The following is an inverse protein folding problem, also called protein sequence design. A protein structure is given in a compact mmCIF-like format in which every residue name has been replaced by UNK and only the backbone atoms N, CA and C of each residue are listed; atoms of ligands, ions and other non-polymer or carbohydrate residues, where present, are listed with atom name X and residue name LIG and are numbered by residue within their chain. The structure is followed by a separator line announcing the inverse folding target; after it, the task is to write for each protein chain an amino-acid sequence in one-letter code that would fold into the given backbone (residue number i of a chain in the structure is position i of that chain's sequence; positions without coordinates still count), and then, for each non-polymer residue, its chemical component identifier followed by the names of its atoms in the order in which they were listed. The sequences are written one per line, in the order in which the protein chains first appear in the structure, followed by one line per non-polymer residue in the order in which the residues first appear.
data_IF_181820257272
#
_entry.id   IF_181820257272
#
_cell.length_a   1.000
_cell.length_b   1.000
_cell.length_c   1.000
_cell.angle_alpha   90.00
_cell.angle_beta   90.00
_cell.angle_gamma   90.00
#
_symmetry.space_group_name_H-M   'P 1'
#
loop_
_entity.id
_entity.type
_entity.pdbx_description
1 polymer ?
#
# COMPACT_ATOMS: atom_id res chain seq x y z
N UNK A 1 -0.88 8.18 9.20
CA UNK A 1 -2.01 8.67 9.10
C UNK A 1 -2.70 8.69 10.34
N UNK A 2 -3.54 9.26 10.57
CA UNK A 2 -4.22 9.74 11.64
C UNK A 2 -5.72 9.08 11.55
N UNK A 3 -6.64 8.38 12.43
CA UNK A 3 -8.01 7.79 11.91
C UNK A 3 -8.74 8.61 12.80
N UNK A 4 -9.70 9.18 12.26
CA UNK A 4 -10.83 10.37 12.98
C UNK A 4 -12.04 9.70 12.71
N UNK A 5 -12.82 9.92 13.79
CA UNK A 5 -14.33 9.15 13.88
C UNK A 5 -14.98 10.09 12.84
N UNK A 6 -15.87 10.05 12.51
CA UNK A 6 -17.08 10.51 11.33
C UNK A 6 -18.31 11.01 12.64
N UNK A 7 -17.78 12.16 12.92
CA UNK A 7 -19.48 13.09 13.22
C UNK A 7 -18.71 14.47 12.84
N UNK A 8 -20.40 15.28 12.77
CA UNK A 8 -19.57 16.31 12.62
C UNK A 8 -18.61 17.45 13.58
N UNK A 9 -18.46 17.20 14.84
CA UNK A 9 -18.01 17.80 15.66
C UNK A 9 -16.40 17.94 15.39
N UNK A 10 -16.18 16.12 15.06
CA UNK A 10 -14.47 16.46 15.02
C UNK A 10 -14.06 16.68 13.27
N UNK A 11 -15.56 16.19 12.51
CA UNK A 11 -15.13 16.58 10.89
C UNK A 11 -14.61 18.55 11.26
N UNK A 12 -15.40 19.16 11.84
CA UNK A 12 -15.28 20.99 11.77
C UNK A 12 -13.45 21.19 12.37
N UNK A 13 -13.40 20.12 13.06
CA UNK A 13 -11.90 20.37 14.13
C UNK A 13 -10.75 20.12 13.14
N UNK A 14 -11.23 19.41 11.85
CA UNK A 14 -9.83 18.97 10.78
C UNK A 14 -10.29 19.52 9.94
N UNK A 15 -11.01 20.65 9.36
CA UNK A 15 -11.01 21.36 8.45
C UNK A 15 -9.95 21.96 8.31
N UNK A 16 -9.03 21.94 6.92
CA UNK A 16 -7.85 22.45 6.23
C UNK A 16 -6.92 21.14 6.12
N UNK A 17 -7.12 20.42 6.66
CA UNK A 17 -6.30 18.75 6.77
C UNK A 17 -6.48 17.94 5.31
N UNK A 18 -5.07 17.61 5.30
CA UNK A 18 -5.96 16.51 3.90
C UNK A 18 -5.78 15.12 4.14
N UNK A 19 -7.05 14.21 3.11
CA UNK A 19 -7.40 13.09 3.21
C UNK A 19 -6.36 12.34 2.99
N UNK A 20 -5.81 11.52 4.56
CA UNK A 20 -4.56 10.25 3.88
C UNK A 20 -5.32 9.24 2.55
N UNK A 21 -6.38 8.81 2.87
CA UNK A 21 -6.77 7.95 2.17
C UNK A 21 -8.60 8.32 1.53
N UNK A 22 -8.64 7.87 0.39
CA UNK A 22 -10.38 7.99 -0.33
C UNK A 22 -11.66 7.76 0.63
N UNK A 23 -12.42 9.00 0.93
CA UNK A 23 -13.57 8.58 1.44
C UNK A 23 -14.89 7.92 0.27
N UNK A 24 -14.96 6.92 0.63
CA UNK A 24 -16.12 6.07 -0.32
C UNK A 24 -17.50 5.63 0.32
N UNK A 25 -18.52 5.10 -0.75
CA UNK A 25 -19.45 4.65 -0.44
C UNK A 25 -19.67 3.48 -1.07
N UNK A 26 -20.00 2.02 -0.23
CA UNK A 26 -20.54 1.25 -1.31
C UNK A 26 -22.36 1.34 -2.03
N UNK A 27 -21.90 1.16 -3.15
CA UNK A 27 -23.15 0.91 -4.05
C UNK A 27 -23.17 -0.30 -4.42
N UNK A 28 -24.56 -0.91 -4.36
CA UNK A 28 -25.04 -1.87 -4.69
C UNK A 28 -26.03 -1.71 -5.99
N UNK A 29 -25.67 -2.76 -7.15
CA UNK A 29 -26.08 -2.41 -8.68
C UNK A 29 -26.33 -3.66 -8.98
N UNK A 30 -27.61 -4.02 -9.28
CA UNK A 30 -28.49 -5.34 -9.75
C UNK A 30 -28.24 -5.19 -11.20
N UNK A 31 -27.25 -5.82 -11.55
CA UNK A 31 -27.24 -6.33 -13.10
C UNK A 31 -28.28 -7.60 -13.06
N UNK A 32 -29.05 -7.62 -14.64
CA UNK A 32 -29.48 -8.90 -15.07
C UNK A 32 -28.42 -9.50 -16.20
N UNK A 33 -28.25 -10.69 -15.61
CA UNK A 33 -27.33 -11.27 -16.90
C UNK A 33 -28.10 -11.43 -18.23
N UNK A 34 -27.95 -10.93 -19.22
CA UNK A 34 -28.69 -10.92 -20.07
C UNK A 34 -28.51 -12.56 -21.48
N UNK A 35 -27.77 -13.42 -20.76
CA UNK A 35 -27.84 -14.92 -21.16
C UNK A 35 -28.15 -15.82 -20.42
N UNK A 36 -28.34 -14.94 -19.03
CA UNK A 36 -29.30 -16.29 -17.80
C UNK A 36 -30.47 -15.68 -17.50
N UNK A 37 -30.69 -14.61 -17.67
CA UNK A 37 -31.76 -13.73 -16.93
C UNK A 37 -31.72 -13.79 -15.49
N UNK A 38 -30.31 -14.38 -14.52
CA UNK A 38 -30.57 -14.07 -13.61
C UNK A 38 -30.13 -12.49 -12.96
N UNK A 39 -30.56 -12.36 -11.83
CA UNK A 39 -30.18 -10.78 -11.23
C UNK A 39 -28.95 -11.20 -10.67
N UNK A 40 -27.67 -10.56 -10.64
CA UNK A 40 -26.50 -10.60 -10.38
C UNK A 40 -26.18 -9.58 -9.65
N UNK A 41 -25.99 -9.36 -8.25
CA UNK A 41 -25.88 -8.21 -7.46
C UNK A 41 -24.63 -8.31 -6.87
N UNK A 42 -23.43 -6.85 -7.75
CA UNK A 42 -22.26 -6.10 -7.77
C UNK A 42 -22.58 -5.61 -6.71
N UNK A 43 -21.30 -5.65 -5.75
CA UNK A 43 -21.02 -4.16 -4.99
C UNK A 43 -20.29 -3.47 -5.24
N UNK A 44 -20.25 -2.23 -5.85
CA UNK A 44 -19.50 -1.09 -6.37
C UNK A 44 -19.38 0.15 -5.18
N UNK A 45 -17.81 0.40 -5.41
CA UNK A 45 -17.62 1.52 -4.25
C UNK A 45 -17.43 3.18 -5.35
N UNK A 46 -18.37 3.88 -4.75
CA UNK A 46 -18.27 5.38 -5.23
C UNK A 46 -17.06 5.73 -4.78
N UNK A 47 -16.52 6.41 -5.19
CA UNK A 47 -15.46 7.65 -4.53
C UNK A 47 -16.09 8.80 -4.38
N UNK A 48 -16.30 9.15 -3.13
CA UNK A 48 -17.10 10.54 -3.03
C UNK A 48 -16.06 11.80 -3.12
N UNK A 49 -15.31 11.57 -1.90
CA UNK A 49 -13.81 12.30 -1.98
C UNK A 49 -12.69 11.51 -2.10
N UNK A 50 -11.73 12.00 -3.04
CA UNK A 50 -10.52 11.29 -3.28
C UNK A 50 -9.22 12.19 -2.32
N UNK A 51 -8.31 11.08 -2.32
CA UNK A 51 -7.26 10.83 -1.56
C UNK A 51 -6.41 12.40 -1.44
N UNK A 52 -5.70 12.60 -0.66
CA UNK A 52 -4.93 14.12 -0.75
C UNK A 52 -5.86 15.57 -1.15
N UNK A 53 -7.09 15.01 -0.88
CA UNK A 53 -8.49 16.52 -1.01
C UNK A 53 -8.06 17.11 0.29
N UNK A 54 -7.89 18.64 0.16
CA UNK A 54 -7.92 19.15 1.96
C UNK A 54 -9.27 19.71 1.71
N UNK A 55 -9.52 19.51 3.62
CA UNK A 55 -11.05 18.82 3.97
C UNK A 55 -11.55 20.46 4.05
N UNK A 56 -12.96 20.94 3.39
CA UNK A 56 -13.77 21.58 3.30
C UNK A 56 -14.49 21.75 4.03
N UNK A 57 -15.35 23.09 3.99
CA UNK A 57 -17.10 22.87 4.98
C UNK A 57 -18.05 22.07 4.05
N UNK A 58 -17.75 21.92 2.84
CA UNK A 58 -18.58 21.76 2.01
C UNK A 58 -18.09 19.78 1.67
N UNK A 59 -16.99 19.30 1.94
CA UNK A 59 -16.89 18.15 2.44
C UNK A 59 -17.80 17.22 3.38
N UNK A 60 -17.82 17.90 4.59
CA UNK A 60 -18.97 17.50 5.68
C UNK A 60 -19.69 16.91 5.26
N UNK A 61 -21.06 17.37 4.65
CA UNK A 61 -21.65 16.36 4.42
C UNK A 61 -22.02 15.43 3.69
N UNK A 62 -21.15 15.52 2.56
CA UNK A 62 -21.03 13.76 1.84
C UNK A 62 -20.11 13.05 2.70
N UNK A 63 -19.36 13.36 3.50
CA UNK A 63 -18.68 12.22 4.59
C UNK A 63 -19.72 11.27 5.07
N UNK A 64 -20.20 12.33 6.05
CA UNK A 64 -21.46 12.06 6.99
C UNK A 64 -22.74 11.00 5.76
N UNK A 65 -22.74 11.72 4.51
CA UNK A 65 -23.94 10.66 3.74
C UNK A 65 -23.26 9.24 3.13
N UNK A 66 -21.86 9.23 3.56
CA UNK A 66 -21.09 8.12 2.98
C UNK A 66 -21.42 6.77 3.71
N UNK A 67 -22.02 7.14 5.01
CA UNK A 67 -21.47 6.25 6.12
C UNK A 67 -20.77 5.67 6.50
N UNK A 68 -19.32 5.89 6.09
CA UNK A 68 -17.89 5.86 6.54
C UNK A 68 -18.27 6.05 7.89
N UNK A 69 -17.33 5.30 8.49
CA UNK A 69 -17.31 5.47 10.38
C UNK A 69 -15.94 6.30 10.91
N UNK A 70 -14.91 5.99 9.84
CA UNK A 70 -13.56 6.70 10.29
C UNK A 70 -13.04 7.13 8.73
N UNK A 71 -12.65 8.34 9.26
CA UNK A 71 -11.55 8.67 7.98
C UNK A 71 -9.83 9.08 8.37
N UNK A 72 -9.00 8.94 7.39
CA UNK A 72 -7.91 8.55 7.85
C UNK A 72 -7.35 9.84 6.99
N UNK A 73 -6.26 11.22 8.17
CA UNK A 73 -6.11 11.89 7.73
C UNK A 73 -4.16 12.01 7.80
N UNK A 74 -3.88 12.77 7.49
CA UNK A 74 -2.14 12.83 7.27
C UNK A 74 -2.00 13.76 8.28
N UNK A 75 -0.61 12.80 9.06
CA UNK A 75 -0.60 13.63 10.65
C UNK A 75 0.13 15.41 10.36
N UNK A 76 -0.20 15.88 11.18
CA UNK A 76 0.22 17.06 11.22
C UNK A 76 2.07 17.28 11.54
N UNK A 77 2.88 16.50 12.30
CA UNK A 77 4.02 16.03 12.54
C UNK A 77 4.75 15.54 11.82
N UNK A 78 4.31 15.89 10.14
CA UNK A 78 5.39 14.72 9.63
C UNK A 78 6.50 15.63 8.96
N UNK A 79 7.47 14.60 9.44
CA UNK A 79 8.95 14.93 8.69
C UNK A 79 8.96 15.37 7.27
N UNK A 80 8.52 16.69 6.56
CA UNK A 80 8.12 16.86 5.19
C UNK A 80 8.64 16.59 4.33
N UNK A 81 9.79 15.90 4.69
CA UNK A 81 11.00 15.03 3.50
C UNK A 81 10.49 14.13 3.07
N UNK A 82 10.21 13.16 4.11
CA UNK A 82 9.97 11.41 4.08
C UNK A 82 8.09 11.80 3.48
N UNK A 83 7.61 12.51 4.26
CA UNK A 83 6.17 12.84 3.62
C UNK A 83 5.79 13.21 1.82
N UNK A 84 7.20 13.84 1.60
CA UNK A 84 7.02 14.33 0.13
C UNK A 84 7.56 13.19 -0.90
N UNK A 85 8.49 12.28 -0.53
CA UNK A 85 8.75 11.53 -1.13
C UNK A 85 7.63 10.16 -1.13
N UNK A 86 6.93 9.57 -0.49
CA UNK A 86 6.17 8.90 -0.68
C UNK A 86 5.09 9.48 -0.91
N UNK A 87 4.63 10.92 -1.15
CA UNK A 87 3.69 11.23 -1.75
C UNK A 87 3.77 11.28 -3.59
N UNK A 88 4.99 11.96 -3.55
CA UNK A 88 5.78 11.88 -5.04
C UNK A 88 5.53 10.40 -5.51
N UNK A 89 5.86 9.20 -5.03
CA UNK A 89 5.53 8.11 -5.26
C UNK A 89 4.25 7.58 -6.02
N UNK A 90 3.17 7.98 -4.70
CA UNK A 90 1.96 7.47 -5.16
C UNK A 90 1.45 8.44 -6.02
N UNK A 91 1.67 9.67 -6.56
CA UNK A 91 1.10 10.67 -7.31
C UNK A 91 1.90 10.22 -8.70
N UNK A 92 2.76 9.37 -8.63
CA UNK A 92 3.16 8.73 -9.78
C UNK A 92 2.84 7.04 -10.37
N UNK A 93 2.18 6.69 -9.59
CA UNK A 93 1.30 5.68 -8.87
C UNK A 93 0.26 5.69 -10.07
N UNK A 94 0.37 5.44 -11.21
CA UNK A 94 -0.89 5.07 -12.17
C UNK A 94 -2.07 4.09 -11.72
N UNK A 95 -1.66 2.97 -10.90
CA UNK A 95 -2.35 2.03 -10.47
C UNK A 95 -3.89 2.59 -9.06
N UNK A 96 -4.98 2.70 -9.20
CA UNK A 96 -5.65 3.37 -8.16
C UNK A 96 -6.44 2.08 -7.45
N UNK A 97 -6.60 0.77 -8.06
CA UNK A 97 -6.75 -0.70 -7.22
C UNK A 97 -5.39 -1.61 -7.30
N UNK A 98 -6.03 -2.42 -6.02
CA UNK A 98 -4.87 -3.68 -6.07
C UNK A 98 -4.84 -4.63 -7.28
N UNK A 99 -6.07 -4.88 -7.99
CA UNK A 99 -6.22 -5.33 -9.03
C UNK A 99 -5.46 -4.81 -10.05
N UNK A 100 -5.49 -3.19 -10.75
CA UNK A 100 -4.94 -2.71 -11.17
C UNK A 100 -3.05 -2.56 -10.67
N UNK A 101 -2.47 -2.65 -9.65
CA UNK A 101 -1.41 -2.46 -9.48
C UNK A 101 -0.89 -4.06 -9.75
N UNK A 102 -1.40 -5.09 -9.48
CA UNK A 102 -0.98 -6.46 -9.47
C UNK A 102 -0.65 -6.77 -10.93
N UNK A 103 -1.65 -6.51 -11.89
CA UNK A 103 -1.37 -5.92 -12.95
C UNK A 103 -0.31 -5.48 -14.14
N UNK A 104 0.07 -4.14 -12.96
CA UNK A 104 1.23 -3.08 -13.79
C UNK A 104 2.29 -4.04 -13.50
N UNK A 105 2.03 -4.56 -12.21
CA UNK A 105 3.26 -4.92 -11.88
C UNK A 105 3.87 -6.65 -12.32
N UNK A 106 2.90 -7.41 -13.02
CA UNK A 106 3.22 -8.48 -13.76
C UNK A 106 3.32 -8.21 -15.06
N UNK A 107 2.99 -6.96 -15.90
CA UNK A 107 3.68 -6.66 -17.17
C UNK A 107 5.24 -5.68 -16.78
N UNK A 108 5.74 -5.05 -15.80
CA UNK A 108 7.07 -5.19 -15.96
C UNK A 108 7.59 -6.03 -15.46
N UNK A 109 7.19 -7.30 -14.92
CA UNK A 109 8.47 -8.26 -14.67
C UNK A 109 8.34 -9.14 -15.61
N UNK A 110 7.32 -9.32 -16.62
CA UNK A 110 7.03 -9.98 -17.63
C UNK A 110 7.01 -9.66 -18.94
N UNK A 111 7.21 -8.03 -19.31
CA UNK A 111 6.48 -7.80 -20.73
C UNK A 111 5.92 -8.35 -21.79
N UNK A 112 4.65 -8.96 -20.66
CA UNK A 112 3.60 -9.46 -20.83
C UNK A 112 2.25 -9.14 -20.83
N UNK A 113 1.17 -9.21 -21.14
CA UNK A 113 -0.21 -9.32 -20.33
C UNK A 113 -0.56 -10.98 -20.02
N UNK A 114 -1.20 -11.15 -18.22
CA UNK A 114 -1.50 -12.26 -17.67
C UNK A 114 -2.38 -13.01 -18.31
N UNK A 115 -3.21 -14.03 -18.54
CA UNK A 115 -3.78 -14.80 -18.49
C UNK A 115 -5.30 -14.53 -17.62
N UNK A 116 -4.95 -14.62 -16.74
CA UNK A 116 -5.71 -13.99 -15.69
C UNK A 116 -5.37 -13.14 -14.29
N UNK A 117 -6.18 -12.81 -13.51
CA UNK A 117 -5.25 -12.11 -12.59
C UNK A 117 -5.42 -13.03 -11.36
N UNK A 118 -5.12 -14.40 -11.06
CA UNK A 118 -4.50 -15.29 -10.66
C UNK A 118 -3.20 -15.71 -10.75
N UNK A 119 -3.08 -16.12 -12.33
CA UNK A 119 -1.96 -15.76 -12.91
C UNK A 119 -0.82 -14.69 -12.63
N UNK A 120 -1.23 -13.83 -12.64
CA UNK A 120 -0.22 -12.20 -12.24
C UNK A 120 -0.47 -12.42 -10.14
N UNK A 121 -0.92 -12.48 -9.89
CA UNK A 121 -1.05 -12.54 -8.17
C UNK A 121 0.17 -13.61 -8.00
N UNK A 122 -0.44 -15.02 -8.50
CA UNK A 122 1.08 -16.61 -8.11
C UNK A 122 2.00 -15.86 -8.87
N UNK A 123 2.26 -15.04 -9.89
CA UNK A 123 4.02 -14.87 -10.32
C UNK A 123 4.65 -13.55 -9.16
N UNK A 124 3.82 -12.66 -9.12
CA UNK A 124 4.30 -11.59 -8.13
C UNK A 124 4.39 -12.86 -7.08
N UNK A 125 3.60 -13.60 -6.06
CA UNK A 125 3.57 -14.39 -4.89
C UNK A 125 5.30 -15.42 -5.40
N UNK A 126 5.54 -15.90 -6.25
CA UNK A 126 6.36 -16.82 -6.19
C UNK A 126 7.89 -16.13 -6.78
N UNK A 127 7.82 -14.72 -7.28
CA UNK A 127 9.14 -13.80 -7.35
C UNK A 127 9.81 -13.98 -5.37
N UNK A 128 8.91 -13.68 -4.97
CA UNK A 128 9.09 -12.51 -3.45
C UNK A 128 8.76 -13.32 -2.32
N UNK A 129 8.08 -14.39 -2.43
CA UNK A 129 7.81 -15.28 -1.05
C UNK A 129 7.40 -16.50 -1.23
N UNK A 130 8.08 -16.87 -2.51
CA UNK A 130 8.50 -18.54 -2.53
C UNK A 130 9.25 -18.87 -1.82
N UNK A 131 9.42 -20.37 -1.41
CA UNK A 131 10.81 -21.22 -0.63
C UNK A 131 11.28 -21.50 -2.46
N UNK A 132 10.70 -21.88 -3.35
CA UNK A 132 11.31 -22.44 -4.39
C UNK A 132 11.69 -21.55 -5.69
N UNK A 133 11.82 -20.43 -5.38
CA UNK A 133 12.86 -19.39 -6.01
C UNK A 133 14.08 -18.68 -5.14
N UNK A 134 14.20 -18.52 -3.50
CA UNK A 134 15.66 -18.45 -3.19
C UNK A 134 14.70 -18.66 -1.68
N UNK A 135 16.54 -18.88 -1.08
CA UNK A 135 16.62 -19.07 0.37
C UNK A 135 17.01 -18.07 0.75
N UNK A 136 16.74 -17.02 1.86
CA UNK A 136 17.43 -16.45 3.10
C UNK A 136 18.71 -16.93 3.39
N UNK A 137 17.86 -18.23 3.67
CA UNK A 137 19.33 -18.60 5.03
C UNK A 137 18.95 -18.16 6.34
N UNK A 138 19.14 -18.94 7.59
CA UNK A 138 19.59 -18.66 9.12
C UNK A 138 20.52 -16.87 8.92
N UNK A 139 21.60 -16.83 8.18
CA UNK A 139 22.45 -16.06 8.41
C UNK A 139 21.11 -14.77 7.57
N UNK A 140 20.74 -14.65 6.34
CA UNK A 140 20.10 -13.50 5.73
C UNK A 140 18.99 -13.40 6.66
N UNK A 141 18.39 -14.06 6.95
CA UNK A 141 16.94 -14.01 8.15
C UNK A 141 17.85 -12.86 9.22
N UNK A 142 18.66 -13.59 9.97
CA UNK A 142 19.39 -12.43 11.08
C UNK A 142 19.42 -11.15 10.56
N UNK A 143 20.59 -11.28 9.83
CA UNK A 143 21.07 -9.63 9.06
C UNK A 143 19.40 -8.55 9.04
N UNK A 144 18.67 -9.52 8.26
CA UNK A 144 17.64 -8.24 8.12
C UNK A 144 17.11 -8.35 9.12
N UNK A 145 16.56 -9.38 10.12
CA UNK A 145 15.92 -8.95 11.53
C UNK A 145 17.09 -7.70 11.73
N UNK A 146 18.18 -7.59 12.26
CA UNK A 146 19.14 -6.94 12.82
C UNK A 146 19.05 -5.33 12.54
N UNK A 147 19.01 -5.63 11.14
CA UNK A 147 19.20 -3.87 9.96
C UNK A 147 17.97 -3.22 10.36
N UNK A 148 17.05 -3.92 10.06
CA UNK A 148 15.36 -3.35 10.46
C UNK A 148 14.76 -3.51 11.54
N UNK A 149 15.60 -3.98 12.65
CA UNK A 149 15.25 -3.81 13.79
C UNK A 149 13.98 -4.97 14.31
N UNK A 150 13.78 -6.03 13.94
CA UNK A 150 12.77 -6.81 13.43
C UNK A 150 12.93 -8.20 14.28
N UNK A 151 11.63 -9.17 14.57
CA UNK A 151 11.76 -10.20 15.24
C UNK A 151 11.10 -11.35 14.50
N UNK A 152 11.26 -11.26 12.82
CA UNK A 152 10.83 -12.20 12.75
C UNK A 152 11.35 -13.85 12.78
N UNK A 153 10.61 -14.89 12.95
CA UNK A 153 11.66 -15.99 13.58
C UNK A 153 12.48 -16.57 12.72
N UNK A 154 13.37 -16.96 12.58
CA UNK A 154 14.59 -17.15 11.90
C UNK A 154 14.53 -18.79 10.96
N UNK A 155 13.45 -19.16 11.22
CA UNK A 155 12.94 -20.74 10.41
C UNK A 155 12.40 -19.93 8.92
N UNK A 156 12.07 -18.58 9.27
CA UNK A 156 11.33 -17.63 8.20
C UNK A 156 11.88 -17.51 6.76
N UNK A 157 12.46 -18.41 5.62
CA UNK A 157 13.44 -18.31 4.89
C UNK A 157 12.79 -17.82 3.79
N UNK A 158 12.12 -16.82 3.56
CA UNK A 158 11.55 -16.32 2.38
C UNK A 158 10.88 -14.31 3.01
N UNK A 159 11.00 -13.52 1.98
CA UNK A 159 10.55 -12.33 2.89
C UNK A 159 9.23 -12.85 2.91
N UNK A 160 8.84 -11.96 4.02
CA UNK A 160 7.81 -11.29 4.63
C UNK A 160 7.33 -10.04 4.05
N UNK A 161 5.51 -9.50 4.09
CA UNK A 161 5.11 -8.15 3.89
C UNK A 161 6.20 -7.02 4.54
N UNK A 162 6.02 -7.42 6.15
CA UNK A 162 6.90 -6.90 6.99
C UNK A 162 8.02 -6.34 6.94
N UNK A 163 8.88 -7.39 6.40
CA UNK A 163 10.23 -7.24 5.62
C UNK A 163 10.31 -5.92 4.42
N UNK A 164 9.14 -5.83 3.70
CA UNK A 164 8.83 -4.87 2.68
C UNK A 164 8.70 -3.34 2.55
N UNK A 165 7.86 -3.71 4.31
CA UNK A 165 7.42 -2.36 4.58
C UNK A 165 8.82 -2.02 5.56
N UNK A 166 9.01 -2.62 6.09
CA UNK A 166 10.66 -2.28 6.80
C UNK A 166 11.92 -1.43 5.87
N UNK A 167 11.95 -2.45 4.67
CA UNK A 167 12.88 -2.01 3.93
C UNK A 167 12.39 -0.68 3.52
N UNK A 168 11.52 -0.46 3.10
CA UNK A 168 10.98 0.71 2.25
C UNK A 168 10.99 2.24 3.27
N UNK A 169 10.50 2.01 4.27
CA UNK A 169 10.69 2.86 5.25
C UNK A 169 12.13 2.88 5.88
N UNK A 170 13.23 2.20 5.83
CA UNK A 170 14.58 2.57 6.06
C UNK A 170 15.11 2.95 4.79
N UNK A 171 14.87 2.56 3.45
CA UNK A 171 15.30 3.25 2.38
C UNK A 171 14.94 4.96 2.79
N UNK A 172 13.51 5.32 2.79
CA UNK A 172 12.60 6.68 2.95
C UNK A 172 13.65 7.38 4.20
N UNK A 173 14.24 6.66 5.36
CA UNK A 173 15.00 7.08 6.57
C UNK A 173 16.22 7.77 6.54
N UNK A 174 16.93 7.21 4.98
CA UNK A 174 18.10 6.86 5.10
C UNK A 174 18.23 8.39 3.51
N UNK A 175 17.89 8.80 3.34
CA UNK A 175 17.84 10.41 2.82
C UNK A 175 18.05 11.39 4.07
N UNK A 176 17.07 11.34 5.35
CA UNK A 176 17.31 12.33 6.45
C UNK A 176 18.60 11.72 7.58
N UNK A 177 18.84 10.87 7.26
CA UNK A 177 19.70 9.87 8.79
C UNK A 177 21.15 9.89 8.00
N UNK A 178 22.04 10.56 8.72
CA UNK A 178 23.61 10.28 8.79
C UNK A 178 23.80 8.63 8.67
N UNK A 179 23.40 7.76 8.48
CA UNK A 179 23.30 6.58 8.24
C UNK A 179 24.22 6.10 7.05
N UNK A 180 25.33 5.54 7.25
CA UNK A 180 26.01 4.84 6.34
C UNK A 180 25.60 3.49 5.56
N UNK A 181 25.41 4.46 3.87
CA UNK A 181 24.64 2.87 3.53
C UNK A 181 25.80 1.86 3.20
N UNK A 182 25.33 0.66 3.18
CA UNK A 182 25.95 -0.59 2.82
C UNK A 182 26.69 -0.60 1.57
N UNK A 183 27.76 -1.07 1.76
CA UNK A 183 29.29 -1.19 0.82
C UNK A 183 28.73 -2.24 0.19
N UNK A 184 28.14 -2.04 -1.27
CA UNK A 184 27.66 -3.45 -2.29
C UNK A 184 28.87 -3.87 -2.65
N UNK A 185 29.78 -3.95 -2.44
CA UNK A 185 31.42 -4.33 -2.83
C UNK A 185 31.68 -5.36 -1.43
N UNK A 186 31.58 -5.27 -0.64
CA UNK A 186 31.89 -5.89 0.47
C UNK A 186 31.31 -7.25 0.65
N UNK A 187 32.11 -8.23 1.10
CA UNK A 187 31.85 -9.50 0.27
C UNK A 187 30.57 -10.47 1.08
N UNK A 188 30.13 -9.90 2.64
CA UNK A 188 29.19 -10.07 3.48
C UNK A 188 28.06 -9.41 2.68
N UNK A 189 27.48 -8.34 1.74
CA UNK A 189 26.68 -7.80 1.34
C UNK A 189 26.32 -8.79 -0.06
N UNK A 190 27.25 -9.22 -0.32
CA UNK A 190 26.96 -9.46 -2.26
C UNK A 190 26.87 -11.25 -2.06
N UNK A 191 26.46 -12.19 -0.96
CA UNK A 191 26.30 -13.21 -0.69
C UNK A 191 24.54 -13.62 -1.33
N UNK A 192 24.52 -13.49 -2.80
CA UNK A 192 23.50 -14.07 -2.55
C UNK A 192 23.20 -14.82 -4.07
N UNK A 193 23.09 -16.01 -3.35
CA UNK A 193 23.13 -17.43 -4.69
C UNK A 193 21.41 -17.68 -4.76
#
# INVERSE_FOLDING_TARGET
SEEVKVNKTNLNRVIGRQLAARVVKPRVEDFVDEATGEVVTVERTEVIIERETELTKAHIQPIIDSGSQTILLHKEDQNMTEYQIIYNTLQKDPSNTEREAVLHIYRQLRNAEPADDATAREAIHNLFFSEKRYDLGEVGRYRINRKLNMEIPMETRTLTKEDMIEIIKYLVELINSNAEVDDIDHLSNRRVR
#
